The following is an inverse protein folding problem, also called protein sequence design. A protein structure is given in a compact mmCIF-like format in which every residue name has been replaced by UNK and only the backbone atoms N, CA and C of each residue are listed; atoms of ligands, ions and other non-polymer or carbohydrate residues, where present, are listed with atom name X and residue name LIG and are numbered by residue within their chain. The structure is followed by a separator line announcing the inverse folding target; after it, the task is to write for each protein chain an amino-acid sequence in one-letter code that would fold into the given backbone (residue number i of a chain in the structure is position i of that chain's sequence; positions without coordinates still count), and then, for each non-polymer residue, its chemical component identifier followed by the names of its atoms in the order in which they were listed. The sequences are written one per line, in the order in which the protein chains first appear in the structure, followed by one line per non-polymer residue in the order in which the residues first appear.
data_IF_482183845532
#
_entry.id   IF_482183845532
#
_cell.length_a   1.000
_cell.length_b   1.000
_cell.length_c   1.000
_cell.angle_alpha   90.00
_cell.angle_beta   90.00
_cell.angle_gamma   90.00
#
_symmetry.space_group_name_H-M   'P 1'
#
loop_
_entity.id
_entity.type
_entity.pdbx_description
1 polymer ?
#
# COMPACT_ATOMS: atom_id res chain seq x y z
N UNK A 1 -22.77 10.36 11.86
CA UNK A 1 -21.90 10.80 12.53
C UNK A 1 -20.26 11.50 12.20
N UNK A 2 -20.16 12.47 12.06
CA UNK A 2 -18.85 12.16 11.33
C UNK A 2 -17.63 12.28 12.94
N UNK A 3 -16.69 11.58 12.66
CA UNK A 3 -15.63 12.00 13.16
C UNK A 3 -14.40 12.66 12.77
N UNK A 4 -14.19 14.03 13.47
CA UNK A 4 -13.30 15.23 13.20
C UNK A 4 -12.18 14.59 12.74
N UNK A 5 -11.53 13.37 13.86
CA UNK A 5 -10.36 13.07 13.42
C UNK A 5 -10.18 11.63 12.61
N UNK A 6 -11.37 11.60 11.92
CA UNK A 6 -10.72 10.28 11.10
C UNK A 6 -10.50 10.51 9.78
N UNK A 7 -9.55 9.67 8.96
CA UNK A 7 -9.09 10.51 8.18
C UNK A 7 -9.56 9.95 7.01
N UNK A 8 -9.80 10.93 5.99
CA UNK A 8 -10.31 10.63 4.82
C UNK A 8 -10.04 9.44 3.88
N UNK A 9 -10.43 8.94 2.79
CA UNK A 9 -9.83 7.91 2.01
C UNK A 9 -8.98 8.38 1.24
N UNK A 10 -8.85 9.77 1.25
CA UNK A 10 -7.49 10.18 0.08
C UNK A 10 -6.36 10.56 0.67
N UNK A 11 -6.75 10.76 2.49
CA UNK A 11 -5.33 10.85 3.15
C UNK A 11 -4.83 9.64 3.48
N UNK A 12 -5.34 8.87 3.37
CA UNK A 12 -5.11 6.87 3.41
C UNK A 12 -3.91 6.87 2.57
N UNK A 13 -5.05 6.98 0.94
CA UNK A 13 -4.32 6.75 -0.27
C UNK A 13 -2.96 6.99 -0.14
N UNK A 14 -3.02 8.58 -0.34
CA UNK A 14 -2.21 9.54 -0.41
C UNK A 14 -0.92 9.14 0.86
N UNK A 15 -1.31 8.40 2.48
CA UNK A 15 -0.36 8.01 2.90
C UNK A 15 0.54 6.71 2.41
N UNK A 16 -0.43 5.87 1.70
CA UNK A 16 0.27 4.36 1.01
C UNK A 16 0.83 5.15 0.16
N UNK A 17 0.47 5.57 -1.22
CA UNK A 17 1.65 6.69 -1.60
C UNK A 17 3.00 7.14 -1.49
N UNK A 18 2.75 7.57 0.01
CA UNK A 18 3.94 8.47 0.40
C UNK A 18 4.93 7.64 1.22
N UNK A 19 4.17 6.14 1.32
CA UNK A 19 5.01 5.10 2.22
C UNK A 19 5.84 4.35 0.88
N UNK A 20 5.40 4.54 0.05
CA UNK A 20 5.95 3.40 -1.30
C UNK A 20 6.59 4.59 -1.93
N UNK A 21 6.90 5.53 -1.90
CA UNK A 21 7.63 6.63 -2.91
C UNK A 21 8.93 6.66 -1.21
N UNK A 22 8.44 6.84 -0.22
CA UNK A 22 9.88 6.84 0.51
C UNK A 22 10.78 5.27 0.33
N UNK A 23 10.06 4.27 0.58
CA UNK A 23 10.34 3.28 0.19
C UNK A 23 11.78 2.77 -1.06
N UNK A 24 11.20 3.40 -2.03
CA UNK A 24 11.48 3.41 -3.20
C UNK A 24 12.81 4.32 -3.07
N UNK A 25 12.83 5.43 -2.64
CA UNK A 25 13.94 6.32 -2.61
C UNK A 25 15.32 6.21 -1.41
N UNK A 26 14.27 5.13 -0.15
CA UNK A 26 15.21 4.38 0.08
C UNK A 26 16.06 3.44 -0.40
N UNK A 27 16.08 3.01 -1.34
CA UNK A 27 16.21 1.48 -1.74
C UNK A 27 17.30 2.21 -3.51
N UNK A 28 17.18 3.94 -3.41
CA UNK A 28 17.94 4.09 -4.30
C UNK A 28 17.14 4.28 -5.61
N UNK A 29 16.30 3.99 -6.02
CA UNK A 29 15.32 3.47 -7.19
C UNK A 29 14.29 4.96 -7.71
N UNK A 30 14.65 5.30 -9.27
CA UNK A 30 14.13 5.66 -9.60
C UNK A 30 12.89 5.54 -10.17
N UNK A 31 11.70 6.47 -10.01
CA UNK A 31 10.78 6.40 -11.01
C UNK A 31 11.11 5.37 -12.08
N UNK A 32 11.38 5.54 -13.19
CA UNK A 32 11.92 5.18 -14.16
C UNK A 32 12.18 3.68 -14.20
N UNK A 33 13.21 3.57 -13.35
CA UNK A 33 13.55 2.08 -12.93
C UNK A 33 12.51 1.41 -12.16
N UNK A 34 11.76 2.40 -11.26
CA UNK A 34 10.77 1.26 -11.12
C UNK A 34 10.22 1.05 -11.93
N UNK A 35 9.48 1.79 -12.75
CA UNK A 35 8.63 1.50 -14.23
C UNK A 35 9.02 0.10 -14.88
N UNK A 36 10.17 -0.11 -15.18
CA UNK A 36 10.92 -1.27 -15.94
C UNK A 36 11.04 -2.37 -15.12
N UNK A 37 11.07 -2.09 -13.74
CA UNK A 37 11.31 -3.23 -12.65
C UNK A 37 10.25 -3.81 -12.18
N UNK A 38 8.99 -2.99 -12.26
CA UNK A 38 7.70 -3.62 -12.17
C UNK A 38 6.80 -4.22 -13.27
N UNK A 39 7.07 -3.32 -14.82
CA UNK A 39 6.07 -3.04 -16.03
C UNK A 39 4.90 -2.46 -15.42
N UNK A 40 4.82 -1.92 -14.49
CA UNK A 40 4.22 -0.68 -14.39
C UNK A 40 4.73 0.71 -15.39
N UNK A 41 3.65 0.90 -16.15
CA UNK A 41 4.01 2.51 -16.74
C UNK A 41 4.47 3.96 -15.86
N UNK A 42 5.43 3.93 -16.25
CA UNK A 42 5.91 5.53 -15.42
C UNK A 42 5.22 6.54 -15.14
N UNK A 43 4.33 6.85 -16.09
CA UNK A 43 3.19 7.83 -15.79
C UNK A 43 1.81 7.21 -14.66
N UNK A 44 1.53 5.71 -14.30
CA UNK A 44 0.96 5.62 -13.52
C UNK A 44 1.57 5.65 -12.54
N UNK A 45 3.07 5.24 -12.14
CA UNK A 45 3.69 5.57 -10.82
C UNK A 45 4.03 7.05 -10.71
N UNK A 46 3.67 8.01 -11.54
CA UNK A 46 3.81 9.39 -11.31
C UNK A 46 2.86 9.71 -10.68
N UNK A 47 1.54 8.95 -11.49
CA UNK A 47 0.00 9.51 -10.35
C UNK A 47 -0.10 9.16 -9.50
N UNK A 48 -0.34 7.64 -8.99
CA UNK A 48 0.60 7.11 -7.96
C UNK A 48 0.87 7.89 -6.98
N UNK A 49 2.23 8.37 -6.90
CA UNK A 49 2.95 8.95 -6.08
C UNK A 49 2.67 10.33 -6.04
N UNK A 50 1.96 11.19 -6.78
CA UNK A 50 1.10 12.55 -6.65
C UNK A 50 -0.53 12.81 -5.81
N UNK A 51 -1.40 11.62 -6.24
CA UNK A 51 -2.67 11.55 -5.57
C UNK A 51 -3.18 10.54 -5.07
N UNK A 52 -2.23 8.99 -5.17
CA UNK A 52 -2.47 8.67 -4.67
C UNK A 52 -3.19 6.99 -5.36
N UNK A 53 -3.32 7.24 -6.57
CA UNK A 53 -4.46 6.55 -7.25
C UNK A 53 -3.74 5.43 -8.40
N UNK A 54 -4.31 4.02 -7.86
CA UNK A 54 -3.15 3.19 -8.51
C UNK A 54 -4.59 1.90 -8.80
N UNK A 55 -4.25 1.04 -9.32
CA UNK A 55 -4.83 -0.33 -9.51
C UNK A 55 -4.37 -1.09 -9.01
N UNK A 56 -4.81 -2.25 -8.16
CA UNK A 56 -4.66 -3.12 -6.79
C UNK A 56 -3.35 -4.00 -7.53
N UNK A 57 -3.97 -4.39 -8.73
CA UNK A 57 -2.46 -4.81 -9.82
C UNK A 57 -1.34 -4.33 -10.31
N UNK A 58 -1.05 -3.02 -10.36
CA UNK A 58 -0.09 -2.42 -10.49
C UNK A 58 0.45 -2.13 -9.00
N UNK A 59 -0.14 -2.01 -7.99
CA UNK A 59 0.55 -1.89 -6.43
C UNK A 59 0.83 -3.02 -6.05
N UNK A 60 0.39 -4.39 -6.53
CA UNK A 60 1.10 -5.24 -6.17
C UNK A 60 2.40 -5.46 -7.08
N UNK A 61 2.67 -5.29 -8.50
CA UNK A 61 3.34 -5.24 -9.11
C UNK A 61 4.56 -4.54 -8.36
N UNK A 62 4.29 -3.10 -8.41
CA UNK A 62 5.56 -2.30 -7.63
C UNK A 62 5.82 -2.80 -6.47
N UNK A 63 5.21 -3.59 -5.41
CA UNK A 63 5.16 -4.10 -4.12
C UNK A 63 6.51 -5.09 -4.42
N UNK A 64 6.52 -6.05 -5.69
CA UNK A 64 7.00 -7.38 -6.15
C UNK A 64 8.64 -6.68 -6.32
N UNK A 65 8.87 -5.35 -7.48
CA UNK A 65 9.86 -4.95 -7.55
C UNK A 65 10.33 -4.43 -6.45
N UNK A 66 9.60 -3.70 -5.73
CA UNK A 66 10.28 -2.95 -4.48
C UNK A 66 10.67 -4.23 -3.27
N UNK A 67 10.29 -5.61 -3.36
CA UNK A 67 10.45 -6.83 -2.63
C UNK A 67 9.96 -6.44 -0.77
N UNK A 68 8.73 -5.87 -1.25
CA UNK A 68 7.47 -5.67 -0.34
C UNK A 68 6.50 -6.30 -0.07
N UNK A 69 6.70 -7.58 -0.93
CA UNK A 69 5.18 -8.02 -1.59
C UNK A 69 4.67 -8.71 0.02
N UNK A 70 5.51 -9.04 0.72
CA UNK A 70 5.00 -9.75 1.64
C UNK A 70 4.01 -8.92 2.23
N UNK A 71 4.00 -7.40 2.75
CA UNK A 71 3.03 -6.43 3.04
C UNK A 71 2.08 -6.22 2.60
N UNK A 72 1.83 -6.31 1.22
CA UNK A 72 0.26 -6.54 0.49
C UNK A 72 -0.03 -8.15 0.81
N UNK A 73 0.41 -9.10 1.13
CA UNK A 73 0.20 -10.58 1.24
C UNK A 73 -0.60 -10.50 2.47
N UNK A 74 -0.11 -9.67 3.65
CA UNK A 74 -0.72 -9.49 4.99
C UNK A 74 -1.85 -8.46 5.40
N UNK A 75 -2.34 -7.80 4.02
CA UNK A 75 -3.13 -6.84 3.90
C UNK A 75 -4.45 -7.20 4.90
N UNK A 76 -4.83 -6.73 5.60
CA UNK A 76 -5.89 -6.78 6.15
C UNK A 76 -6.32 -7.89 6.93
N UNK A 77 -4.69 -8.95 6.97
CA UNK A 77 -4.86 -10.83 7.54
C UNK A 77 -4.32 -10.23 9.16
N UNK A 78 -3.72 -9.18 9.86
CA UNK A 78 -3.91 -8.69 10.94
C UNK A 78 -4.75 -8.81 11.91
N UNK A 79 -4.86 -9.73 13.35
CA UNK A 79 -5.36 -9.58 13.80
C UNK A 79 -5.85 -8.57 14.52
N UNK A 80 -6.59 -7.70 15.30
CA UNK A 80 -7.24 -6.89 16.00
C UNK A 80 -7.35 -7.20 17.58
N UNK A 81 -7.07 -6.63 18.50
CA UNK A 81 -7.80 -7.37 19.89
C UNK A 81 -8.97 -8.29 19.86
N UNK A 82 -10.19 -7.41 19.08
CA UNK A 82 -11.39 -8.26 19.01
C UNK A 82 -11.37 -9.64 18.04
N UNK A 83 -10.85 -9.24 17.30
CA UNK A 83 -10.71 -10.65 15.90
C UNK A 83 -9.94 -11.72 16.87
N UNK A 84 -9.15 -11.68 17.34
CA UNK A 84 -8.50 -12.22 18.59
C UNK A 84 -9.35 -13.14 19.69
N UNK A 85 -10.30 -12.26 20.27
CA UNK A 85 -11.09 -12.59 21.06
C UNK A 85 -12.16 -13.80 20.31
N UNK A 86 -12.42 -13.13 19.27
CA UNK A 86 -13.51 -14.21 18.22
C UNK A 86 -12.96 -15.20 18.00
N UNK A 87 -11.77 -15.43 17.78
CA UNK A 87 -11.01 -16.72 17.89
C UNK A 87 -11.45 -17.83 18.72
N UNK A 88 -10.57 -17.13 19.99
CA UNK A 88 -10.54 -17.86 21.42
C UNK A 88 -11.83 -18.23 21.68
N UNK A 89 -13.09 -17.31 21.57
CA UNK A 89 -14.21 -17.63 22.58
C UNK A 89 -15.30 -18.05 21.36
N UNK A 90 -15.46 -17.17 19.98
CA UNK A 90 -16.31 -17.86 18.86
C UNK A 90 -15.72 -19.39 18.11
N UNK A 91 -14.62 -19.63 18.77
CA UNK A 91 -14.13 -20.66 17.72
C UNK A 91 -15.12 -22.06 18.10
N UNK A 92 -15.74 -21.92 17.12
CA UNK A 92 -16.85 -22.95 17.37
C UNK A 92 -16.36 -24.29 16.00
#
# INVERSE_FOLDING_TARGET
MINLYQKTWKEINNEIASNVQKLRKRKKISQKELAERSGVSLGSIKRFEQIGEISLQSLTKIAIALRAEDELESLFTSANFESIEEILNGQN
#
